data_IF_807434373842
#
_entry.id   IF_807434373842
#
_cell.length_a   1.000
_cell.length_b   1.000
_cell.length_c   1.000
_cell.angle_alpha   90.00
_cell.angle_beta   90.00
_cell.angle_gamma   90.00
#
_symmetry.space_group_name_H-M   'P 1'
#
loop_
_entity.id
_entity.type
_entity.pdbx_description
1 polymer ?
#
# COMPACT_ATOMS: atom_id res chain seq x y z
N UNK A 1 0.01 7.92 19.73
CA UNK A 1 -0.62 7.61 17.63
C UNK A 1 -1.42 6.64 17.54
N UNK A 2 -2.52 6.77 16.36
CA UNK A 2 -3.20 5.58 15.86
C UNK A 2 -1.97 4.68 14.81
N UNK A 3 -1.88 3.52 15.29
CA UNK A 3 -1.25 2.12 14.09
C UNK A 3 -2.30 1.45 13.50
N UNK A 4 -1.92 1.26 12.21
CA UNK A 4 -3.32 0.20 11.77
C UNK A 4 -2.98 -0.95 12.54
N UNK A 5 -4.03 -1.37 12.88
CA UNK A 5 -4.40 -2.99 13.33
C UNK A 5 -3.63 -3.96 12.30
N UNK A 6 -3.29 -5.08 12.54
CA UNK A 6 -3.16 -6.16 11.70
C UNK A 6 -4.06 -6.51 10.59
N UNK A 7 -5.24 -6.26 11.40
CA UNK A 7 -6.53 -6.52 10.01
C UNK A 7 -6.25 -5.09 9.26
N UNK A 8 -6.61 -4.42 9.62
CA UNK A 8 -6.03 -3.08 8.44
C UNK A 8 -5.20 -2.95 8.08
N UNK A 9 -4.09 -3.48 7.98
CA UNK A 9 -2.70 -4.11 7.28
C UNK A 9 -3.28 -5.23 6.26
N UNK A 10 -3.17 -6.40 6.58
CA UNK A 10 -4.44 -7.16 6.01
C UNK A 10 -5.33 -6.91 4.83
N UNK A 11 -6.48 -6.44 5.23
CA UNK A 11 -7.23 -5.92 4.52
C UNK A 11 -6.88 -4.76 3.72
N UNK A 12 -5.95 -4.13 4.04
CA UNK A 12 -4.97 -2.95 2.57
C UNK A 12 -3.81 -4.18 2.18
N UNK A 13 -3.69 -4.67 2.16
CA UNK A 13 -2.73 -6.01 1.57
C UNK A 13 -3.60 -6.45 0.28
N UNK A 14 -4.92 -7.04 1.01
CA UNK A 14 -5.98 -8.15 -0.04
C UNK A 14 -6.43 -6.83 -1.19
N UNK A 15 -6.71 -5.58 -0.26
CA UNK A 15 -7.40 -4.65 -1.51
C UNK A 15 -5.96 -3.89 -2.98
N UNK A 16 -5.14 -4.41 -2.37
CA UNK A 16 -3.74 -3.96 -3.09
C UNK A 16 -3.55 -4.81 -4.07
N UNK A 17 -3.70 -6.09 -3.69
CA UNK A 17 -3.66 -7.48 -4.46
C UNK A 17 -4.79 -8.03 -5.05
N UNK A 18 -5.76 -7.42 -4.68
CA UNK A 18 -7.28 -8.06 -5.45
C UNK A 18 -7.22 -8.19 -6.95
N UNK A 19 -6.53 -7.18 -7.68
CA UNK A 19 -6.62 -7.80 -8.93
C UNK A 19 -7.93 -6.45 -9.82
N UNK A 20 -8.79 -5.79 -8.46
CA UNK A 20 -9.59 -5.04 -8.99
C UNK A 20 -8.74 -3.63 -8.85
N UNK A 21 -8.96 -2.77 -10.05
CA UNK A 21 -8.26 -1.55 -10.43
C UNK A 21 -8.91 -0.31 -9.55
N UNK A 22 -10.08 -0.60 -8.81
CA UNK A 22 -11.24 0.40 -7.92
C UNK A 22 -10.91 -0.09 -6.68
N UNK A 23 -10.81 -0.87 -6.21
CA UNK A 23 -10.30 -1.23 -5.05
C UNK A 23 -9.05 -0.87 -4.80
N UNK A 24 -7.95 -1.30 -5.64
CA UNK A 24 -6.63 -0.15 -5.31
C UNK A 24 -6.54 0.45 -5.33
N UNK A 25 -7.39 1.35 -6.60
CA UNK A 25 -7.38 2.83 -6.46
C UNK A 25 -8.44 3.40 -5.34
N UNK A 26 -8.91 2.90 -4.49
CA UNK A 26 -9.95 3.15 -3.49
C UNK A 26 -8.51 3.03 -2.03
N UNK A 27 -8.06 2.09 -1.74
CA UNK A 27 -7.14 1.94 -1.30
C UNK A 27 -5.64 2.61 -1.35
N UNK A 28 -5.83 3.23 -2.28
CA UNK A 28 -4.55 4.21 -2.58
C UNK A 28 -4.87 5.53 -1.78
N UNK A 29 -6.57 5.83 -1.97
CA UNK A 29 -6.64 7.39 -1.12
C UNK A 29 -6.46 8.18 -1.98
N UNK A 30 -6.25 7.99 -3.41
CA UNK A 30 -6.41 8.83 -4.53
C UNK A 30 -7.54 8.87 -5.10
N UNK A 31 -8.13 9.98 -5.64
CA UNK A 31 -8.93 10.07 -6.69
C UNK A 31 -8.88 8.78 -7.65
N UNK A 32 -9.53 7.99 -8.29
CA UNK A 32 -9.25 7.23 -9.38
C UNK A 32 -9.43 8.07 -10.48
N UNK A 33 -10.24 8.86 -10.78
CA UNK A 33 -9.43 10.55 -11.74
C UNK A 33 -8.12 10.84 -11.95
N UNK A 34 -7.13 10.67 -11.13
CA UNK A 34 -5.72 10.68 -11.42
C UNK A 34 -5.28 9.78 -12.22
N UNK A 35 -4.73 9.98 -13.48
CA UNK A 35 -4.22 8.65 -14.37
C UNK A 35 -2.59 8.21 -13.70
N UNK A 36 -1.79 8.71 -12.97
CA UNK A 36 -0.52 8.37 -12.21
C UNK A 36 -0.98 7.35 -11.51
N UNK A 37 -2.27 7.63 -10.42
CA UNK A 37 -3.03 6.84 -9.38
C UNK A 37 -3.71 5.33 -10.07
N UNK A 38 -4.52 5.39 -11.39
CA UNK A 38 -4.56 4.35 -12.35
C UNK A 38 -4.00 3.02 -12.87
N UNK A 39 -2.81 3.97 -13.39
CA UNK A 39 -1.63 3.07 -13.96
C UNK A 39 -0.44 2.15 -13.08
N UNK A 40 -0.72 3.29 -11.12
CA UNK A 40 -0.43 2.30 -10.22
C UNK A 40 -1.09 1.26 -9.87
N UNK A 41 -2.70 1.50 -9.76
CA UNK A 41 -3.40 0.58 -9.35
C UNK A 41 -3.35 -0.40 -10.45
N UNK A 42 -3.37 -0.36 -11.81
CA UNK A 42 -3.25 -1.69 -12.58
C UNK A 42 -1.75 -2.52 -12.57
N UNK A 43 -0.53 -1.54 -12.10
CA UNK A 43 0.50 -2.64 -12.13
C UNK A 43 0.04 -3.05 -10.45
N UNK A 44 -0.15 -2.92 -9.74
CA UNK A 44 -0.33 -3.98 -8.22
C UNK A 44 -1.08 -4.41 -8.52
N UNK A 45 -2.25 -4.86 -9.32
CA UNK A 45 -3.46 -5.72 -9.63
C UNK A 45 -2.94 -6.38 -10.28
N UNK A 46 -1.88 -6.19 -11.55
CA UNK A 46 -1.15 -7.33 -12.18
C UNK A 46 0.28 -7.95 -11.63
N UNK A 47 0.43 -7.47 -9.91
CA UNK A 47 1.91 -7.34 -9.81
C UNK A 47 2.11 -9.03 -8.90
N UNK A 48 0.65 -9.64 -8.57
CA UNK A 48 0.41 -10.68 -7.58
C UNK A 48 0.40 -10.81 -6.26
N UNK A 49 0.50 -10.82 -5.01
CA UNK A 49 0.47 -10.93 -3.92
C UNK A 49 0.93 -10.31 -3.39
N UNK A 50 0.62 -9.10 -2.48
CA UNK A 50 1.59 -7.85 -1.77
C UNK A 50 1.10 -8.12 -0.16
N UNK A 51 2.48 -8.53 0.33
CA UNK A 51 2.60 -8.67 1.97
C UNK A 51 3.03 -7.79 2.25
N UNK A 52 2.42 -6.78 3.50
CA UNK A 52 2.46 -5.94 3.98
C UNK A 52 3.61 -6.55 5.49
N UNK A 53 4.58 -5.75 5.77
CA UNK A 53 5.33 -6.02 6.99
C UNK A 53 4.34 -5.41 8.24
N UNK A 54 4.94 -6.42 8.99
CA UNK A 54 4.10 -6.03 10.38
C UNK A 54 4.69 -4.97 11.40
N UNK A 55 5.68 -4.38 10.63
CA UNK A 55 7.33 -3.63 11.01
C UNK A 55 5.97 -2.45 10.71
N UNK A 56 5.36 -1.39 11.47
CA UNK A 56 4.93 -0.01 11.53
C UNK A 56 5.74 1.02 12.23
N UNK A 57 6.07 1.68 11.47
CA UNK A 57 6.65 3.31 12.13
C UNK A 57 5.80 4.31 12.01
N UNK A 58 5.36 4.53 12.98
CA UNK A 58 4.72 6.34 13.00
C UNK A 58 5.50 7.16 12.45
N UNK A 59 5.55 8.62 11.90
CA UNK A 59 5.91 9.22 11.37
C UNK A 59 5.77 10.74 11.50
N UNK A 60 4.25 10.73 12.13
CA UNK A 60 3.19 11.76 12.35
C UNK A 60 1.51 11.16 12.61
N UNK A 61 1.19 12.23 13.08
CA UNK A 61 -0.25 12.05 13.33
C UNK A 61 -1.26 11.57 12.45
N UNK A 62 -1.82 10.40 12.44
CA UNK A 62 -2.34 9.34 11.29
C UNK A 62 -1.81 9.28 9.96
N UNK A 63 -0.50 9.43 10.20
CA UNK A 63 0.75 8.58 9.06
C UNK A 63 1.84 7.89 9.54
N UNK A 64 2.04 6.50 8.93
CA UNK A 64 2.83 5.54 9.25
C UNK A 64 3.19 5.05 7.85
N UNK A 65 4.62 4.78 8.06
CA UNK A 65 5.39 4.06 7.52
C UNK A 65 5.61 2.73 7.60
N UNK A 66 5.72 1.71 6.49
CA UNK A 66 5.77 -0.10 6.26
C UNK A 66 6.38 -0.29 5.21
N UNK A 67 6.90 -1.65 5.06
CA UNK A 67 7.50 -2.03 3.84
C UNK A 67 6.32 -3.02 3.25
N UNK A 68 6.06 -2.54 1.73
CA UNK A 68 5.34 -3.75 1.02
C UNK A 68 5.87 -4.21 0.76
N UNK A 69 5.81 -6.39 0.30
CA UNK A 69 6.37 -6.87 -0.82
C UNK A 69 5.40 -7.04 -1.74
N UNK A 70 6.21 -7.51 -2.90
CA UNK A 70 5.66 -7.68 -3.86
C UNK A 70 5.99 -9.21 -4.74
N UNK A 71 5.31 -10.25 -4.74
CA UNK A 71 6.04 -11.55 -5.35
C UNK A 71 6.73 -12.16 -4.82
N UNK A 72 7.16 -13.33 -5.01
CA UNK A 72 8.11 -14.26 -4.30
C UNK A 72 9.37 -15.12 -4.82
N UNK A 73 10.54 -14.76 -3.84
CA UNK A 73 11.78 -15.88 -4.72
C UNK A 73 12.66 -14.58 -5.12
N UNK A 74 13.05 -14.62 -6.59
CA UNK A 74 13.89 -13.65 -7.21
C UNK A 74 13.46 -12.50 -7.85
N UNK A 75 12.48 -12.40 -7.93
CA UNK A 75 11.44 -11.48 -8.38
C UNK A 75 10.74 -10.35 -7.24
N UNK A 76 11.47 -10.75 -6.11
CA UNK A 76 10.84 -10.17 -4.73
C UNK A 76 10.78 -8.30 -4.48
N UNK A 77 10.43 -7.66 -5.04
CA UNK A 77 10.67 -6.48 -4.58
C UNK A 77 9.75 -5.76 -3.12
N UNK A 78 10.69 -4.72 -2.91
CA UNK A 78 9.95 -4.11 -1.19
C UNK A 78 9.91 -2.69 -1.57
N UNK A 79 9.16 -2.38 -1.22
CA UNK A 79 8.93 -0.51 -1.28
C UNK A 79 8.59 -0.09 0.41
N UNK A 80 8.89 0.72 0.59
CA UNK A 80 8.54 1.68 1.75
C UNK A 80 7.32 2.21 1.18
N UNK A 81 6.28 2.30 2.19
CA UNK A 81 4.94 2.30 1.63
C UNK A 81 4.45 3.43 2.83
N UNK A 82 3.73 5.05 2.98
CA UNK A 82 3.61 5.74 3.60
C UNK A 82 2.02 5.88 3.61
N UNK A 83 1.91 5.30 5.00
CA UNK A 83 0.10 4.84 4.96
C UNK A 83 -0.02 6.34 5.77
N UNK A 84 -1.66 6.37 5.15
CA UNK A 84 -2.09 7.66 5.91
C UNK A 84 -3.53 7.26 6.40
N UNK A 85 -4.01 7.87 7.64
CA UNK A 85 -5.53 7.72 8.50
C UNK A 85 -6.71 8.69 8.13
N UNK A 86 -6.87 8.51 7.34
CA UNK A 86 -8.42 9.06 6.61
C UNK A 86 -9.60 8.54 6.83
N UNK A 87 -10.63 9.33 7.48
CA UNK A 87 -12.13 8.95 7.86
C UNK A 87 -11.91 7.51 8.51
N UNK A 88 -10.94 7.27 9.29
CA UNK A 88 -11.01 6.11 9.95
C UNK A 88 -10.38 4.61 9.50
N UNK A 89 -10.04 5.03 8.00
CA UNK A 89 -9.34 3.91 7.27
C UNK A 89 -7.69 4.84 6.88
N UNK A 90 -7.14 3.40 7.28
CA UNK A 90 -5.74 3.52 6.46
C UNK A 90 -5.50 3.62 4.89
N UNK A 91 -4.66 4.24 3.89
CA UNK A 91 -4.92 4.41 2.66
C UNK A 91 -3.42 4.30 2.53
N UNK A 92 -3.20 3.84 1.09
CA UNK A 92 -1.56 3.74 0.92
C UNK A 92 -1.53 5.19 0.10
N UNK A 93 -0.69 6.44 1.10
CA UNK A 93 -0.39 7.82 0.63
C UNK A 93 0.64 7.95 -0.55
N UNK A 94 2.13 7.20 -0.33
CA UNK A 94 3.15 7.37 -1.06
C UNK A 94 3.62 6.01 -1.19
N UNK A 95 4.73 5.61 -2.37
CA UNK A 95 5.58 4.45 -1.91
C UNK A 95 6.84 4.78 -2.71
N UNK A 96 8.09 4.03 -2.15
CA UNK A 96 9.14 4.45 -2.10
C UNK A 96 9.87 3.35 -2.78
N UNK A 97 10.57 3.13 -3.63
CA UNK A 97 11.88 1.55 -3.49
C UNK A 97 12.05 1.66 -2.48
N UNK A 98 12.35 0.78 -1.75
CA UNK A 98 13.36 0.49 -0.57
C UNK A 98 14.40 0.37 -0.72
N UNK A 99 15.09 0.16 -1.87
CA UNK A 99 16.08 0.17 -2.79
C UNK A 99 16.24 0.56 -3.95
N UNK A 100 16.89 1.69 -3.77
CA UNK A 100 17.76 2.25 -5.14
C UNK A 100 19.19 2.16 -4.92
N UNK A 101 19.63 1.33 -5.88
CA UNK A 101 21.33 1.01 -6.08
C UNK A 101 21.45 2.73 -6.27
#
# INVERSE_FOLDING_TARGET
MATPSPEQAQTLAADLSSGDAARVAAAIGAPAAEPANAALAAKLAKAGPLVFSPNVTPVSAGVVTTTATLGSGATKKTWNVRLVLVGGRWVLGTTTLANKP
#
